data_IF_186421147629
#
_entry.id   IF_186421147629
#
_cell.length_a   1.000
_cell.length_b   1.000
_cell.length_c   1.000
_cell.angle_alpha   90.00
_cell.angle_beta   90.00
_cell.angle_gamma   90.00
#
_symmetry.space_group_name_H-M   'P 1'
#
loop_
_entity.id
_entity.type
_entity.pdbx_description
1 polymer ?
#
# COMPACT_ATOMS: atom_id res chain seq x y z
N UNK A 1 32.13 -23.15 -40.52
CA UNK A 1 33.19 -25.13 -40.17
C UNK A 1 33.75 -25.05 -38.85
N UNK A 2 33.62 -25.36 -37.99
CA UNK A 2 33.24 -26.77 -37.73
C UNK A 2 33.95 -27.40 -36.33
N UNK A 3 32.65 -27.69 -35.64
CA UNK A 3 32.63 -29.17 -34.90
C UNK A 3 33.59 -29.04 -33.40
N UNK A 4 33.55 -29.74 -32.57
CA UNK A 4 32.42 -30.34 -31.52
C UNK A 4 33.36 -30.61 -30.19
N UNK A 5 32.19 -30.78 -29.03
CA UNK A 5 32.00 -31.44 -27.44
C UNK A 5 33.59 -32.10 -27.21
N UNK A 6 33.03 -31.88 -25.90
CA UNK A 6 34.12 -33.18 -25.08
C UNK A 6 33.21 -31.98 -23.58
N UNK A 7 31.88 -32.66 -22.93
CA UNK A 7 31.55 -34.07 -21.97
C UNK A 7 32.46 -34.44 -20.57
N UNK A 8 32.45 -34.22 -19.74
CA UNK A 8 32.41 -34.78 -18.16
C UNK A 8 31.91 -33.91 -17.16
N UNK A 9 30.93 -35.04 -17.19
CA UNK A 9 30.69 -36.22 -16.33
C UNK A 9 30.68 -36.38 -14.59
N UNK A 10 30.01 -36.20 -13.78
CA UNK A 10 29.93 -36.71 -12.02
C UNK A 10 30.54 -35.58 -11.37
N UNK A 11 30.04 -35.35 -9.95
CA UNK A 11 29.73 -37.03 -9.11
C UNK A 11 29.04 -35.96 -8.33
N UNK A 12 27.30 -37.18 -7.70
CA UNK A 12 26.61 -36.54 -6.52
C UNK A 12 27.36 -36.84 -5.07
N UNK A 13 26.91 -36.06 -4.53
CA UNK A 13 27.04 -36.24 -2.63
C UNK A 13 25.58 -35.84 -2.13
N UNK A 14 24.64 -37.14 -2.13
CA UNK A 14 23.84 -37.30 -0.87
C UNK A 14 24.10 -37.09 0.06
N UNK A 15 23.32 -36.07 1.23
CA UNK A 15 23.51 -35.78 2.86
C UNK A 15 22.24 -36.08 2.97
N UNK A 16 20.90 -36.79 3.13
CA UNK A 16 21.61 -37.21 4.48
C UNK A 16 20.55 -37.04 5.58
N UNK A 17 19.29 -37.95 5.72
CA UNK A 17 18.13 -37.51 6.49
C UNK A 17 18.21 -37.93 8.28
N UNK A 18 17.89 -36.63 8.85
CA UNK A 18 18.11 -36.80 10.35
C UNK A 18 17.53 -36.05 11.13
N UNK A 19 16.36 -36.75 11.80
CA UNK A 19 15.47 -35.67 13.17
C UNK A 19 15.77 -36.36 14.23
N UNK A 20 15.14 -35.95 15.11
CA UNK A 20 15.15 -34.43 15.83
C UNK A 20 15.78 -33.80 17.01
N UNK A 21 16.21 -32.64 17.32
CA UNK A 21 15.92 -32.11 18.54
C UNK A 21 15.80 -31.06 18.75
N UNK A 22 14.69 -30.44 19.69
CA UNK A 22 13.98 -29.45 19.79
C UNK A 22 15.28 -28.68 21.51
N UNK A 23 14.92 -27.56 21.48
CA UNK A 23 15.07 -26.61 22.80
C UNK A 23 16.27 -25.50 22.87
N UNK A 24 16.18 -24.34 23.17
CA UNK A 24 15.38 -23.45 23.42
C UNK A 24 15.84 -21.63 22.68
N UNK A 25 14.72 -21.09 22.98
CA UNK A 25 14.63 -19.89 23.09
C UNK A 25 15.99 -18.22 22.60
N UNK A 26 15.10 -17.45 21.65
CA UNK A 26 15.67 -16.37 21.70
C UNK A 26 14.36 -15.39 21.25
N UNK A 27 13.29 -15.11 21.91
CA UNK A 27 12.18 -14.22 21.61
C UNK A 27 12.36 -13.03 20.97
N UNK A 28 12.09 -12.79 20.12
CA UNK A 28 11.95 -11.29 19.15
C UNK A 28 10.47 -11.41 18.52
N UNK A 29 9.43 -10.52 19.00
CA UNK A 29 8.06 -10.62 18.72
C UNK A 29 8.12 -9.66 17.90
N UNK A 30 7.88 -10.24 16.46
CA UNK A 30 7.36 -9.31 15.15
C UNK A 30 6.05 -10.28 15.01
N UNK A 31 5.23 -9.43 15.04
CA UNK A 31 3.86 -9.83 14.96
C UNK A 31 3.59 -9.80 13.59
N UNK A 32 3.72 -11.15 12.78
CA UNK A 32 3.30 -11.63 11.72
C UNK A 32 1.96 -11.01 11.56
N UNK A 33 1.96 -9.91 10.27
CA UNK A 33 0.76 -9.83 9.93
C UNK A 33 0.05 -10.61 9.10
N UNK A 34 -0.98 -10.85 9.82
CA UNK A 34 -1.41 -12.41 9.07
C UNK A 34 -2.85 -11.88 7.61
N UNK A 35 -2.33 -11.83 6.73
CA UNK A 35 -3.15 -11.77 5.66
C UNK A 35 -4.46 -12.68 5.62
N UNK A 36 -5.84 -12.19 6.07
CA UNK A 36 -6.84 -13.30 6.08
C UNK A 36 -7.22 -13.22 4.89
N UNK A 37 -6.93 -14.40 4.22
CA UNK A 37 -7.47 -14.67 2.56
C UNK A 37 -9.31 -14.88 2.53
N UNK A 38 -9.76 -13.65 2.72
CA UNK A 38 -10.86 -13.21 2.07
C UNK A 38 -11.79 -11.96 1.72
N UNK A 39 -10.56 -11.02 1.52
CA UNK A 39 -11.00 -9.68 0.55
C UNK A 39 -9.77 -9.75 0.09
N UNK A 40 -9.37 -10.23 -1.40
CA UNK A 40 -8.34 -10.01 -1.96
C UNK A 40 -7.58 -8.70 -2.43
N UNK A 41 -7.91 -7.52 -1.55
CA UNK A 41 -6.98 -6.21 -1.82
C UNK A 41 -7.22 -5.36 -0.89
N UNK A 42 -7.10 -6.06 0.42
CA UNK A 42 -6.94 -5.01 1.52
C UNK A 42 -5.31 -5.36 2.26
N UNK A 43 -4.91 -4.85 2.62
CA UNK A 43 -3.39 -4.21 3.03
C UNK A 43 -3.98 -3.53 4.45
N UNK A 44 -3.47 -3.99 5.67
CA UNK A 44 -3.80 -3.90 6.62
C UNK A 44 -2.75 -3.02 7.20
N UNK A 45 -3.19 -1.75 7.37
CA UNK A 45 -1.98 -0.51 7.90
C UNK A 45 -2.03 -0.02 9.55
N UNK A 46 -1.35 -0.02 10.45
CA UNK A 46 -1.57 0.54 11.68
C UNK A 46 -2.09 1.84 11.34
N UNK A 47 -3.11 2.31 12.32
CA UNK A 47 -4.28 3.31 12.40
C UNK A 47 -3.08 4.32 12.95
N UNK A 48 -2.89 5.54 12.40
CA UNK A 48 -1.80 6.81 13.24
C UNK A 48 -0.22 6.32 12.40
N UNK A 49 -0.04 5.42 11.45
CA UNK A 49 1.49 4.69 10.82
C UNK A 49 1.97 5.59 11.12
N UNK A 50 3.18 6.37 11.67
CA UNK A 50 4.48 7.01 11.49
C UNK A 50 5.02 7.00 10.36
N UNK A 51 5.11 8.21 9.46
CA UNK A 51 5.16 8.23 7.72
C UNK A 51 6.48 7.75 7.99
N UNK A 52 6.79 6.79 7.17
CA UNK A 52 8.15 6.36 6.45
C UNK A 52 8.14 6.71 4.80
N UNK A 53 9.55 7.35 5.13
CA UNK A 53 9.95 8.03 3.72
C UNK A 53 9.77 9.22 3.28
N UNK A 54 10.01 9.98 2.40
CA UNK A 54 9.80 11.17 1.90
C UNK A 54 8.80 11.44 1.11
N UNK A 55 8.00 10.97 0.58
CA UNK A 55 6.64 10.88 0.37
C UNK A 55 5.34 11.67 0.49
N UNK A 56 4.67 12.41 0.07
CA UNK A 56 3.79 13.34 0.41
C UNK A 56 2.40 12.91 0.34
N UNK A 57 1.05 12.75 0.69
CA UNK A 57 0.02 12.84 0.06
C UNK A 57 -0.59 13.83 0.56
N UNK A 58 -1.58 14.70 -0.42
CA UNK A 58 -2.58 15.54 0.24
C UNK A 58 -4.14 15.60 -0.34
N UNK A 59 -4.92 15.37 0.20
CA UNK A 59 -6.32 15.56 -0.50
C UNK A 59 -6.83 16.54 -0.71
N UNK A 60 -7.58 16.90 -1.44
CA UNK A 60 -7.96 18.08 -1.94
C UNK A 60 -9.56 18.02 -2.13
N UNK A 61 -10.28 18.85 -1.88
CA UNK A 61 -11.93 18.72 -1.69
C UNK A 61 -12.39 20.48 -1.92
N UNK A 62 -13.73 20.39 -2.37
CA UNK A 62 -14.15 21.94 -2.31
C UNK A 62 -14.15 22.84 -1.23
N UNK A 63 -13.99 22.04 0.23
CA UNK A 63 -14.25 22.51 1.33
C UNK A 63 -12.63 22.62 1.88
N UNK A 64 -11.43 22.34 1.22
CA UNK A 64 -9.98 22.37 1.83
C UNK A 64 -9.14 21.54 1.72
N UNK A 65 -7.92 21.68 2.12
CA UNK A 65 -7.15 20.31 2.00
C UNK A 65 -6.50 19.71 2.99
N UNK A 66 -5.82 18.41 3.00
CA UNK A 66 -5.41 17.92 4.09
C UNK A 66 -4.19 18.68 4.95
N UNK A 67 -4.06 19.36 3.75
CA UNK A 67 -2.60 20.00 4.44
C UNK A 67 -2.34 20.61 6.32
N UNK A 68 -0.89 20.67 6.35
CA UNK A 68 -0.76 21.04 8.01
C UNK A 68 -2.03 20.24 8.65
N UNK A 69 -2.14 18.77 8.49
CA UNK A 69 -3.19 18.27 9.83
C UNK A 69 -4.33 18.74 9.83
N UNK A 70 -5.14 19.44 9.17
CA UNK A 70 -6.43 19.64 8.66
C UNK A 70 -7.12 18.55 7.82
N UNK A 71 -8.46 18.33 8.36
CA UNK A 71 -9.42 16.86 7.66
C UNK A 71 -10.05 17.81 7.33
N UNK A 72 -10.13 17.87 5.51
CA UNK A 72 -11.00 18.23 4.64
C UNK A 72 -12.64 17.55 4.28
N UNK A 73 -13.34 18.53 4.10
CA UNK A 73 -15.10 17.40 4.06
C UNK A 73 -15.07 17.32 2.28
N UNK A 74 -15.80 15.74 2.20
CA UNK A 74 -16.38 15.44 0.88
C UNK A 74 -18.02 15.51 1.09
N UNK A 75 -18.71 15.88 0.89
CA UNK A 75 -20.18 16.32 0.58
C UNK A 75 -20.85 15.58 -0.79
N UNK A 76 -21.24 14.14 0.01
CA UNK A 76 -22.18 13.21 -0.70
C UNK A 76 -23.34 13.32 -0.84
N UNK A 77 -23.67 13.33 -2.09
CA UNK A 77 -25.14 13.55 -2.64
C UNK A 77 -25.88 12.23 -2.33
N UNK A 78 -27.23 12.57 -1.91
CA UNK A 78 -28.04 10.46 -1.51
C UNK A 78 -27.98 10.20 -3.21
N UNK A 79 -27.81 9.09 -3.33
CA UNK A 79 -27.89 7.91 -4.43
C UNK A 79 -26.38 7.95 -5.05
N UNK A 80 -25.43 8.54 -4.41
CA UNK A 80 -23.95 8.70 -5.46
C UNK A 80 -23.30 7.46 -5.41
N UNK A 81 -23.15 7.07 -6.69
CA UNK A 81 -22.14 5.53 -6.44
C UNK A 81 -21.31 5.78 -6.60
N UNK A 82 -20.50 6.60 -7.21
CA UNK A 82 -19.00 7.07 -7.22
C UNK A 82 -18.75 8.08 -7.01
N UNK A 83 -17.62 8.32 -6.08
CA UNK A 83 -17.59 10.30 -5.77
C UNK A 83 -16.04 10.00 -6.06
N UNK A 84 -15.45 10.69 -7.09
CA UNK A 84 -13.87 11.46 -6.88
C UNK A 84 -13.30 12.36 -5.90
N UNK A 85 -12.52 11.92 -5.45
CA UNK A 85 -11.60 12.77 -4.31
C UNK A 85 -10.12 13.18 -4.88
N UNK A 86 -10.10 14.37 -4.91
CA UNK A 86 -8.52 14.74 -5.67
C UNK A 86 -7.39 14.38 -4.60
N UNK A 87 -6.35 14.18 -5.75
CA UNK A 87 -5.25 13.62 -4.77
C UNK A 87 -3.84 14.61 -5.15
N UNK A 88 -2.77 14.86 -4.47
CA UNK A 88 -1.87 15.25 -5.21
C UNK A 88 -0.72 14.14 -4.20
N UNK A 89 0.21 13.67 -4.72
CA UNK A 89 1.56 12.78 -4.16
C UNK A 89 2.23 13.34 -5.31
N UNK A 90 3.61 13.59 -4.22
CA UNK A 90 5.02 14.15 -4.49
C UNK A 90 6.29 13.30 -3.61
N UNK A 91 7.20 13.40 -3.72
CA UNK A 91 8.61 13.28 -3.40
C UNK A 91 8.63 11.36 -2.69
N UNK A 92 7.78 10.86 -3.92
CA UNK A 92 8.03 9.41 -4.04
C UNK A 92 9.08 8.68 -4.72
N UNK A 93 9.83 7.38 -4.63
CA UNK A 93 10.77 6.98 -5.40
C UNK A 93 10.24 7.29 -6.79
N UNK A 94 10.71 7.74 -8.06
CA UNK A 94 10.39 7.71 -9.43
C UNK A 94 10.64 5.96 -9.98
N UNK A 95 11.39 4.91 -9.46
CA UNK A 95 11.64 3.95 -10.03
C UNK A 95 10.80 2.89 -9.47
N UNK A 96 9.44 3.35 -8.50
CA UNK A 96 8.69 2.21 -7.64
C UNK A 96 7.44 3.26 -7.91
N UNK A 97 6.32 2.24 -7.95
CA UNK A 97 4.83 2.64 -8.18
C UNK A 97 4.27 2.61 -6.57
N UNK A 98 3.69 3.69 -7.04
CA UNK A 98 3.42 4.54 -5.59
C UNK A 98 1.42 3.54 -5.37
N UNK A 99 1.48 2.64 -4.57
CA UNK A 99 -0.34 2.06 -4.61
C UNK A 99 -1.06 3.17 -3.26
N UNK A 100 -2.31 2.94 -4.20
CA UNK A 100 -3.07 3.82 -3.38
C UNK A 100 -4.57 3.02 -2.29
N UNK A 101 -4.82 3.67 -1.12
CA UNK A 101 -5.63 2.92 -0.64
C UNK A 101 -6.29 3.98 0.07
N UNK A 102 -8.12 3.34 -0.57
CA UNK A 102 -9.05 3.85 0.62
C UNK A 102 -9.79 3.13 1.73
N UNK A 103 -9.27 3.22 2.99
CA UNK A 103 -9.72 1.80 4.13
C UNK A 103 -8.77 0.97 4.04
N UNK A 104 -7.58 1.12 3.76
CA UNK A 104 -6.82 -0.43 3.75
C UNK A 104 -7.29 -0.95 2.05
N UNK A 105 -8.37 -0.39 1.73
CA UNK A 105 -8.89 -0.92 0.10
C UNK A 105 -8.09 -0.74 -0.67
N UNK A 106 -7.20 -1.26 -1.52
CA UNK A 106 -6.95 -0.52 -2.68
C UNK A 106 -7.49 -0.05 -3.86
N UNK A 107 -6.94 1.02 -4.39
CA UNK A 107 -7.76 1.98 -5.20
C UNK A 107 -7.13 2.24 -6.51
N UNK A 108 -5.90 2.88 -6.58
CA UNK A 108 -5.05 2.68 -7.80
C UNK A 108 -3.73 2.27 -7.61
N UNK A 109 -2.79 2.75 -8.51
CA UNK A 109 -1.39 2.80 -8.39
C UNK A 109 -0.54 4.08 -9.31
N UNK A 110 0.80 4.50 -9.25
CA UNK A 110 0.57 5.76 -10.15
C UNK A 110 2.13 5.26 -9.99
N UNK A 111 2.73 5.82 -10.79
CA UNK A 111 4.31 6.34 -11.57
C UNK A 111 4.77 8.19 -11.20
N UNK A 112 4.96 8.11 -9.92
CA UNK A 112 5.40 9.94 -9.58
C UNK A 112 6.81 9.64 -9.63
N UNK A 113 6.92 11.21 -10.15
CA UNK A 113 7.41 11.85 -10.96
C UNK A 113 8.38 12.49 -10.20
N UNK A 114 7.84 13.87 -10.19
CA UNK A 114 8.18 14.83 -8.74
C UNK A 114 6.75 15.02 -8.38
N UNK A 115 5.37 15.58 -8.70
CA UNK A 115 4.05 15.92 -8.63
C UNK A 115 3.22 14.71 -9.45
N UNK A 116 2.48 14.40 -8.66
CA UNK A 116 1.22 13.76 -9.65
C UNK A 116 -0.12 14.27 -9.08
N UNK A 117 -0.73 14.82 -9.63
CA UNK A 117 -2.27 14.93 -9.43
C UNK A 117 -3.35 14.00 -10.25
N UNK A 118 -3.80 13.37 -9.23
CA UNK A 118 -5.03 12.53 -9.71
C UNK A 118 -5.87 12.34 -8.87
N UNK A 119 -6.69 11.45 -9.05
CA UNK A 119 -8.15 11.32 -8.07
C UNK A 119 -7.94 9.66 -7.65
N UNK A 120 -8.50 9.49 -6.34
CA UNK A 120 -9.40 8.43 -6.16
C UNK A 120 -10.77 8.16 -6.64
N UNK A 121 -11.03 7.20 -6.59
CA UNK A 121 -12.96 6.75 -6.37
C UNK A 121 -13.23 6.16 -5.33
N UNK A 122 -14.15 6.77 -4.92
CA UNK A 122 -15.02 6.46 -3.43
C UNK A 122 -16.14 5.66 -3.69
N UNK A 123 -16.64 4.73 -3.13
CA UNK A 123 -17.02 3.47 -4.17
C UNK A 123 -17.69 2.47 -2.60
N UNK A 124 -19.53 2.22 -2.51
CA UNK A 124 -19.87 1.32 -1.52
C UNK A 124 -19.59 1.79 0.16
N UNK A 125 -18.71 1.50 0.72
CA UNK A 125 -18.38 1.10 2.22
C UNK A 125 -17.14 2.98 2.60
N UNK A 126 -16.08 3.05 1.36
CA UNK A 126 -15.70 4.74 1.55
C UNK A 126 -16.70 5.81 0.62
N UNK A 127 -18.14 5.43 0.29
CA UNK A 127 -18.97 6.40 0.75
C UNK A 127 -19.97 6.87 1.61
N UNK A 128 -19.82 6.11 2.82
CA UNK A 128 -20.32 6.01 4.03
C UNK A 128 -20.12 7.34 4.75
N UNK A 129 -20.94 7.77 5.79
CA UNK A 129 -20.62 9.32 6.53
C UNK A 129 -19.73 8.89 7.42
N UNK A 130 -18.44 9.65 7.53
CA UNK A 130 -17.38 8.88 8.93
C UNK A 130 -15.80 9.80 8.01
N UNK A 131 -15.28 9.29 8.78
CA UNK A 131 -13.76 9.83 9.15
C UNK A 131 -12.78 8.56 7.81
N UNK A 132 -12.30 8.87 6.26
CA UNK A 132 -11.36 8.18 5.67
C UNK A 132 -10.03 8.48 6.17
N UNK A 133 -9.17 7.36 6.05
CA UNK A 133 -7.79 7.33 5.23
C UNK A 133 -7.41 7.16 4.10
N UNK A 134 -6.85 8.08 3.32
CA UNK A 134 -5.80 7.36 2.23
C UNK A 134 -4.33 7.17 2.62
N UNK A 135 -3.95 6.20 2.13
CA UNK A 135 -2.85 5.24 2.70
C UNK A 135 -1.96 5.41 0.92
N UNK A 136 -0.50 6.47 1.09
CA UNK A 136 -0.01 6.00 -0.03
C UNK A 136 1.12 5.55 -0.08
N UNK A 137 1.54 4.16 -0.19
CA UNK A 137 2.84 3.35 0.06
C UNK A 137 3.57 2.45 -1.10
N UNK A 138 4.54 3.08 -1.12
CA UNK A 138 5.71 2.10 -2.21
C UNK A 138 6.15 1.02 -1.10
N UNK A 139 6.28 -0.13 -2.22
CA UNK A 139 6.92 -1.50 -1.54
C UNK A 139 8.07 -2.12 -1.77
N UNK A 140 9.22 -2.87 -1.32
CA UNK A 140 10.31 -3.31 -2.45
C UNK A 140 9.64 -4.19 -3.26
N UNK A 141 10.16 -4.33 -4.67
CA UNK A 141 10.23 -5.22 -5.64
C UNK A 141 8.91 -4.81 -6.33
N UNK A 142 7.89 -3.35 -5.81
CA UNK A 142 6.55 -3.21 -6.68
C UNK A 142 5.65 -4.20 -5.96
N UNK A 143 5.79 -5.18 -5.22
CA UNK A 143 4.66 -5.64 -4.57
C UNK A 143 3.83 -5.52 -3.21
N UNK A 144 2.88 -4.89 -3.26
CA UNK A 144 2.07 -5.11 -2.13
C UNK A 144 2.33 -6.22 -0.29
N UNK A 145 2.52 -7.13 -1.05
CA UNK A 145 3.32 -7.96 -0.16
C UNK A 145 4.46 -8.10 0.27
N UNK A 146 5.01 -7.51 -0.33
CA UNK A 146 6.66 -6.77 0.17
C UNK A 146 6.52 -5.97 1.40
N UNK A 147 8.32 -5.60 2.13
CA UNK A 147 8.45 -4.49 2.43
C UNK A 147 7.78 -3.24 2.08
N UNK A 148 6.96 -2.38 2.92
CA UNK A 148 6.98 -1.15 3.09
C UNK A 148 8.20 -0.62 2.95
N UNK A 149 8.42 0.38 1.87
CA UNK A 149 9.86 1.33 2.17
C UNK A 149 9.19 2.91 1.64
N UNK A 150 8.27 3.62 1.50
CA UNK A 150 7.42 4.39 1.99
C UNK A 150 5.92 4.28 2.11
N UNK A 151 5.40 5.14 3.62
CA UNK A 151 4.49 4.74 3.85
C UNK A 151 3.22 6.16 4.36
N UNK A 152 2.99 7.10 3.93
CA UNK A 152 2.24 8.05 3.97
C UNK A 152 0.14 8.56 3.92
N UNK A 153 0.43 9.14 4.85
CA UNK A 153 -1.28 8.68 5.06
C UNK A 153 -1.69 10.38 4.96
N UNK A 154 -2.94 10.50 4.34
CA UNK A 154 -3.96 12.11 4.74
C UNK A 154 -5.48 11.34 4.96
N UNK A 155 -5.92 12.33 5.81
CA UNK A 155 -7.50 11.81 6.22
C UNK A 155 -8.50 12.74 5.38
N UNK A 156 -9.76 12.62 5.52
CA UNK A 156 -10.64 12.95 5.21
C UNK A 156 -11.69 12.62 5.70
N UNK A 157 -13.25 13.67 5.78
CA UNK A 157 -14.67 13.43 6.06
C UNK A 157 -15.48 13.41 5.38
N UNK A 158 -16.28 12.47 5.15
CA UNK A 158 -17.82 12.59 4.20
C UNK A 158 -18.62 12.69 4.87
N UNK A 159 -19.46 13.54 4.45
CA UNK A 159 -20.88 14.12 4.72
C UNK A 159 -22.32 14.28 3.73
N UNK A 160 -22.63 13.86 4.62
CA UNK A 160 -24.52 14.37 3.69
C UNK A 160 -24.34 15.64 2.98
N UNK A 161 -24.65 15.74 1.34
CA UNK A 161 -24.92 16.87 0.92
C UNK A 161 -26.14 17.43 1.12
N UNK A 162 -26.66 18.54 1.85
CA UNK A 162 -28.21 19.48 1.68
C UNK A 162 -28.19 19.68 0.70
#
# INVERSE_FOLDING_TARGET
MKKFIIAGLSVLLLVGCGTPKEKEDAQSNQEEQVVNASDENMVVFPEGAVPIGEGKVKVTTPDGTSENGNIPTVFIKKDTLIQQVELELSNFQNDKETFVFVDQIFADKHQVTSTTQTTVQLKEKTLETGSHTITAAQFENNDPKGKVISLNQAQFETKPAS
#
